data_IF_348911297622
#
_entry.id   IF_348911297622
#
_cell.length_a   1.000
_cell.length_b   1.000
_cell.length_c   1.000
_cell.angle_alpha   90.00
_cell.angle_beta   90.00
_cell.angle_gamma   90.00
#
_symmetry.space_group_name_H-M   'P 1'
#
loop_
_entity.id
_entity.type
_entity.pdbx_description
1 polymer ?
#
# COMPACT_ATOMS: atom_id res chain seq x y z
N UNK A 1 -4.60 1.49 22.66
CA UNK A 1 -5.12 2.34 23.34
C UNK A 1 -3.72 2.72 24.47
N UNK A 2 -3.37 1.71 25.08
CA UNK A 2 -2.21 1.83 26.06
C UNK A 2 -0.86 3.31 25.14
N UNK A 3 -0.95 3.00 24.03
CA UNK A 3 -0.03 3.52 23.23
C UNK A 3 0.19 5.31 22.87
N UNK A 4 -0.95 5.70 23.04
CA UNK A 4 -1.77 7.12 22.81
C UNK A 4 -1.29 7.93 24.29
N UNK A 5 -0.82 7.67 24.98
CA UNK A 5 0.02 8.36 26.44
C UNK A 5 0.98 9.03 26.23
N UNK A 6 2.02 8.66 25.71
CA UNK A 6 3.35 9.26 25.63
C UNK A 6 3.68 10.38 24.18
N UNK A 7 4.26 11.38 25.10
CA UNK A 7 3.55 12.28 23.82
C UNK A 7 4.72 12.38 22.67
N UNK A 8 5.31 11.42 21.84
CA UNK A 8 6.41 10.73 20.76
C UNK A 8 6.08 9.55 20.40
N UNK A 9 5.39 9.56 19.27
CA UNK A 9 5.33 7.74 19.04
C UNK A 9 6.59 7.53 18.31
N UNK A 10 7.21 6.49 18.76
CA UNK A 10 8.41 5.90 19.06
C UNK A 10 8.41 4.98 18.36
N UNK A 11 8.80 4.32 17.06
CA UNK A 11 8.90 3.92 15.78
C UNK A 11 8.87 2.74 16.06
N UNK A 12 9.26 2.47 17.76
CA UNK A 12 8.74 0.45 17.66
C UNK A 12 7.70 0.35 18.44
N UNK A 13 6.92 1.20 19.01
CA UNK A 13 5.57 1.39 19.77
C UNK A 13 4.18 0.94 18.46
N UNK A 14 4.66 1.94 17.38
CA UNK A 14 3.74 1.48 16.01
C UNK A 14 4.00 0.16 15.77
N UNK A 15 5.44 0.16 15.50
CA UNK A 15 5.40 -1.46 14.84
C UNK A 15 5.04 -2.66 15.87
N UNK A 16 4.82 -2.23 17.43
CA UNK A 16 4.50 -3.95 17.75
C UNK A 16 2.93 -3.68 17.80
N UNK A 17 1.86 -2.47 17.80
CA UNK A 17 0.67 -2.17 17.56
C UNK A 17 0.24 -2.59 15.75
N UNK A 18 1.36 -2.74 15.55
CA UNK A 18 0.14 -3.01 14.26
C UNK A 18 1.27 -4.73 14.31
N UNK A 19 2.18 -5.02 14.54
CA UNK A 19 2.37 -6.77 14.92
C UNK A 19 1.12 -7.32 15.08
N UNK A 20 0.51 -6.62 16.08
CA UNK A 20 -1.09 -7.39 16.69
C UNK A 20 -2.27 -7.10 16.19
N UNK A 21 -2.25 -6.49 14.86
CA UNK A 21 -3.20 -6.58 13.88
C UNK A 21 -3.29 -7.10 12.44
N UNK A 22 -2.21 -7.57 12.95
CA UNK A 22 -2.44 -8.45 11.15
C UNK A 22 -1.80 -7.35 9.83
N UNK A 23 -1.47 -6.29 10.42
CA UNK A 23 -0.57 -5.57 9.55
C UNK A 23 0.65 -5.90 8.62
N UNK A 24 1.01 -6.44 9.29
CA UNK A 24 2.38 -7.30 8.43
C UNK A 24 2.31 -7.31 6.75
N UNK A 25 0.46 -7.84 5.83
CA UNK A 25 0.97 -7.54 4.19
C UNK A 25 1.29 -6.24 4.25
N UNK A 26 0.52 -5.45 4.55
CA UNK A 26 0.66 -3.66 4.33
C UNK A 26 2.47 -3.15 4.04
N UNK A 27 2.67 -3.85 5.67
CA UNK A 27 4.02 -3.13 5.61
C UNK A 27 4.80 -3.91 4.56
N UNK A 28 5.30 -5.48 4.39
CA UNK A 28 5.92 -6.07 3.40
C UNK A 28 5.68 -5.63 2.14
N UNK A 29 4.66 -6.06 2.06
CA UNK A 29 4.03 -4.56 0.54
C UNK A 29 4.42 -3.32 0.47
N UNK A 30 4.97 -2.43 1.10
CA UNK A 30 5.41 -1.61 1.06
C UNK A 30 6.86 -1.39 0.93
N UNK A 31 7.20 -2.29 1.75
CA UNK A 31 8.57 -2.77 1.62
C UNK A 31 9.32 -2.91 0.58
N UNK A 32 8.92 -4.23 0.09
CA UNK A 32 9.09 -4.75 -1.29
C UNK A 32 8.95 -3.99 -2.73
N UNK A 33 7.59 -2.97 -2.87
CA UNK A 33 7.42 -2.23 -3.91
C UNK A 33 7.82 -0.42 -3.89
N UNK A 34 7.57 -0.25 -2.90
CA UNK A 34 8.41 1.21 -2.46
C UNK A 34 10.10 0.92 -1.95
N UNK A 35 10.13 0.22 -1.57
CA UNK A 35 11.16 0.18 -0.55
C UNK A 35 12.67 -0.60 -1.12
N UNK A 36 12.25 -2.11 -1.51
CA UNK A 36 13.25 -2.64 -2.69
C UNK A 36 13.28 -2.20 -4.24
N UNK A 37 11.72 -2.54 -5.31
CA UNK A 37 11.59 -2.68 -6.97
C UNK A 37 12.19 -0.96 -6.72
N UNK A 38 11.37 -0.11 -6.17
CA UNK A 38 11.21 1.49 -6.68
C UNK A 38 12.74 2.15 -6.39
N UNK A 39 13.62 1.57 -4.96
CA UNK A 39 15.10 2.33 -4.70
C UNK A 39 15.73 1.61 -6.42
N UNK A 40 15.34 0.22 -6.27
CA UNK A 40 16.23 -0.26 -7.49
C UNK A 40 16.24 -0.05 -8.79
N UNK A 41 14.76 0.47 -9.32
CA UNK A 41 14.89 1.07 -10.14
C UNK A 41 15.19 1.96 -10.48
N UNK A 42 15.42 3.26 -9.47
CA UNK A 42 15.22 4.37 -9.51
C UNK A 42 16.87 4.61 -9.71
N UNK A 43 17.64 4.02 -9.26
CA UNK A 43 19.31 3.58 -9.45
C UNK A 43 19.83 3.79 -10.56
N UNK A 44 18.70 3.75 -11.67
CA UNK A 44 19.18 3.01 -13.72
C UNK A 44 18.13 4.27 -14.33
N UNK A 45 16.85 4.97 -13.65
CA UNK A 45 15.93 5.41 -14.57
C UNK A 45 15.36 6.61 -13.95
N UNK A 46 15.02 7.61 -14.73
CA UNK A 46 13.91 8.62 -14.45
C UNK A 46 12.66 8.57 -13.79
N UNK A 47 12.66 9.41 -12.37
CA UNK A 47 11.85 8.65 -11.75
C UNK A 47 9.83 8.73 -12.33
N UNK A 48 9.91 9.09 -13.19
CA UNK A 48 8.57 8.95 -13.93
C UNK A 48 8.21 7.27 -13.89
N UNK A 49 9.33 6.95 -15.19
CA UNK A 49 9.13 5.47 -15.59
C UNK A 49 9.00 4.61 -14.25
N UNK A 50 9.83 5.16 -13.04
CA UNK A 50 10.08 4.02 -12.38
C UNK A 50 8.84 4.09 -11.67
N UNK A 51 8.07 4.75 -11.04
CA UNK A 51 6.58 5.46 -10.56
C UNK A 51 5.12 4.10 -11.74
N UNK A 52 5.63 4.94 -12.57
CA UNK A 52 5.20 3.84 -13.90
C UNK A 52 5.05 2.51 -13.85
N UNK A 53 6.23 1.80 -13.79
CA UNK A 53 6.94 0.27 -13.80
C UNK A 53 6.34 -0.15 -12.56
N UNK A 54 6.43 0.09 -11.72
CA UNK A 54 6.11 0.22 -10.20
C UNK A 54 4.75 -0.04 -9.81
N UNK A 55 3.86 1.07 -10.32
CA UNK A 55 2.60 0.75 -10.12
C UNK A 55 1.75 0.11 -11.04
N UNK A 56 2.45 -0.15 -12.10
CA UNK A 56 1.70 -1.52 -13.06
C UNK A 56 1.89 -2.62 -12.98
N UNK A 57 3.20 -3.10 -12.39
CA UNK A 57 3.40 -4.88 -11.56
C UNK A 57 2.81 -4.73 -10.55
N UNK A 58 2.63 -3.26 -9.48
CA UNK A 58 1.67 -3.70 -8.07
C UNK A 58 0.29 -3.81 -8.90
N UNK A 59 -0.31 -3.42 -9.15
CA UNK A 59 -1.52 -3.73 -9.59
C UNK A 59 -2.05 -4.75 -10.48
N UNK A 60 -0.99 -5.26 -11.51
CA UNK A 60 -0.89 -6.56 -11.63
C UNK A 60 -1.22 -7.73 -11.28
N UNK A 61 -0.45 -7.38 -10.03
CA UNK A 61 -0.68 -8.67 -8.96
C UNK A 61 -1.49 -8.46 -7.82
N UNK A 62 -2.01 -7.12 -7.97
CA UNK A 62 -3.47 -7.30 -7.22
C UNK A 62 -4.59 -8.11 -8.39
N UNK A 63 -4.45 -7.45 -9.75
CA UNK A 63 -5.81 -7.98 -10.90
C UNK A 63 -5.65 -9.36 -10.88
N UNK A 64 -4.50 -10.03 -10.64
CA UNK A 64 -4.23 -11.69 -10.20
C UNK A 64 -5.09 -12.15 -9.42
N UNK A 65 -4.79 -11.66 -7.93
CA UNK A 65 -5.44 -12.04 -6.88
C UNK A 65 -7.10 -11.87 -6.85
N UNK A 66 -7.14 -10.62 -7.37
CA UNK A 66 -8.85 -10.38 -7.61
C UNK A 66 -9.57 -11.46 -8.79
N UNK A 67 -8.52 -12.00 -10.01
CA UNK A 67 -9.81 -12.78 -10.71
C UNK A 67 -10.58 -13.86 -10.23
N UNK A 68 -10.14 -14.25 -9.58
CA UNK A 68 -10.52 -15.99 -8.81
C UNK A 68 -11.94 -15.07 -8.19
N UNK A 69 -12.09 -13.78 -7.60
CA UNK A 69 -13.04 -13.62 -6.41
C UNK A 69 -14.19 -12.53 -7.55
N UNK A 70 -13.69 -12.13 -8.86
CA UNK A 70 -14.93 -11.23 -9.37
C UNK A 70 -14.57 -11.38 -11.25
N UNK A 71 -16.25 -11.94 -11.23
CA UNK A 71 -16.53 -11.91 -12.42
C UNK A 71 -16.26 -10.50 -13.91
N UNK A 72 -15.74 -10.79 -14.78
CA UNK A 72 -15.87 -9.87 -15.67
C UNK A 72 -17.03 -9.10 -15.59
N UNK A 73 -17.34 -7.72 -16.01
CA UNK A 73 -16.07 -6.97 -15.76
C UNK A 73 -15.21 -6.34 -14.47
N UNK A 74 -16.49 -6.52 -13.32
CA UNK A 74 -15.59 -6.39 -12.21
C UNK A 74 -14.54 -6.29 -11.42
N UNK A 75 -14.07 -7.49 -12.22
CA UNK A 75 -12.28 -8.09 -11.54
C UNK A 75 -11.33 -6.65 -12.38
N UNK A 76 -11.68 -6.06 -13.97
CA UNK A 76 -11.06 -5.44 -14.02
C UNK A 76 -10.93 -3.65 -13.56
N UNK A 77 -12.33 -3.63 -13.01
CA UNK A 77 -12.68 -2.80 -12.63
C UNK A 77 -11.76 -1.97 -11.04
N UNK A 78 -11.99 -3.06 -10.37
CA UNK A 78 -11.81 -3.04 -9.15
C UNK A 78 -9.90 -3.22 -9.00
N UNK A 79 -9.56 -3.28 -10.23
CA UNK A 79 -8.10 -3.00 -10.26
C UNK A 79 -7.29 -1.33 -10.78
N UNK A 80 -8.42 -0.68 -11.47
CA UNK A 80 -8.03 0.82 -11.80
C UNK A 80 -8.12 1.57 -10.45
N UNK A 81 -8.55 1.88 -9.39
CA UNK A 81 -8.03 2.40 -7.95
C UNK A 81 -6.53 2.11 -7.51
N UNK A 82 -6.22 0.49 -7.64
CA UNK A 82 -5.35 -0.07 -7.15
C UNK A 82 -4.02 0.66 -7.71
N UNK A 83 -4.34 1.02 -9.01
CA UNK A 83 -3.28 1.27 -9.57
C UNK A 83 -3.25 2.60 -9.56
N UNK A 84 -4.65 3.49 -9.59
CA UNK A 84 -4.29 4.53 -9.40
C UNK A 84 -3.66 5.15 -7.75
N UNK A 85 -3.83 4.40 -6.57
CA UNK A 85 -2.65 4.31 -5.62
C UNK A 85 -1.87 4.07 -5.54
N UNK A 86 -1.27 2.23 -6.65
CA UNK A 86 0.12 2.48 -7.05
C UNK A 86 0.64 3.92 -7.12
N UNK A 87 0.10 4.81 -8.49
CA UNK A 87 1.15 5.77 -8.86
C UNK A 87 0.87 6.87 -7.95
N UNK A 88 0.21 7.61 -6.67
CA UNK A 88 -0.14 8.39 -6.09
C UNK A 88 1.28 7.81 -4.74
N UNK A 89 1.30 6.81 -4.31
CA UNK A 89 2.05 6.06 -3.22
C UNK A 89 3.45 6.02 -4.02
N UNK A 90 3.71 5.82 -4.93
CA UNK A 90 4.59 5.90 -5.83
C UNK A 90 5.50 7.00 -5.34
N UNK A 91 4.83 8.29 -6.47
CA UNK A 91 5.07 9.78 -6.27
C UNK A 91 5.32 10.08 -5.24
N UNK A 92 4.81 10.07 -3.97
CA UNK A 92 5.11 10.32 -2.54
C UNK A 92 6.45 9.69 -2.29
N UNK A 93 6.64 8.00 -2.17
CA UNK A 93 8.15 8.07 -2.15
C UNK A 93 9.18 8.38 -2.76
N UNK A 94 9.23 9.00 -3.90
CA UNK A 94 9.90 9.36 -4.75
C UNK A 94 10.06 11.04 -4.21
N UNK A 95 8.88 11.96 -3.91
CA UNK A 95 8.71 13.40 -3.45
C UNK A 95 9.83 13.52 -1.35
N UNK A 96 9.23 12.49 -1.10
CA UNK A 96 9.20 12.64 0.41
C UNK A 96 11.12 11.61 0.88
N UNK A 97 10.74 11.08 -0.05
CA UNK A 97 11.90 10.24 0.18
C UNK A 97 11.72 8.89 1.81
N UNK A 98 10.67 9.13 1.99
CA UNK A 98 10.30 7.83 2.92
C UNK A 98 8.94 7.16 2.88
N UNK A 99 8.96 5.71 3.15
CA UNK A 99 7.79 5.12 2.78
C UNK A 99 6.88 5.07 3.99
N UNK A 100 6.81 5.92 5.59
CA UNK A 100 5.91 6.18 6.09
C UNK A 100 4.34 6.76 5.54
N UNK A 101 4.32 7.48 4.73
CA UNK A 101 3.74 8.34 3.98
C UNK A 101 2.80 7.29 3.53
N UNK A 102 3.31 6.20 2.43
CA UNK A 102 2.77 5.39 1.69
C UNK A 102 2.21 4.23 2.87
N UNK A 103 2.79 3.96 3.68
CA UNK A 103 2.08 2.92 5.00
C UNK A 103 0.95 3.31 5.26
N UNK A 104 1.03 4.64 6.00
CA UNK A 104 -0.11 4.89 6.38
C UNK A 104 -1.33 4.81 5.69
N UNK A 105 -1.18 5.26 4.70
CA UNK A 105 -2.27 5.88 3.36
C UNK A 105 -2.57 4.33 3.18
N UNK A 106 -1.81 3.57 2.52
CA UNK A 106 -2.05 2.05 2.36
C UNK A 106 -3.05 1.43 3.71
N UNK A 107 -2.62 1.64 5.07
CA UNK A 107 -3.48 0.58 5.71
C UNK A 107 -4.51 1.43 6.33
N UNK A 108 -4.25 2.88 5.95
CA UNK A 108 -6.19 3.61 5.82
C UNK A 108 -6.93 2.85 4.79
N UNK A 109 -6.68 3.07 3.81
CA UNK A 109 -6.90 1.92 2.46
C UNK A 109 -7.83 0.87 2.93
N UNK A 110 -7.24 -0.38 2.98
CA UNK A 110 -7.50 -1.34 3.62
C UNK A 110 -8.37 -1.32 4.64
N UNK A 111 -8.04 -0.57 5.77
CA UNK A 111 -8.88 -0.49 6.64
C UNK A 111 -10.38 0.31 6.65
N UNK A 112 -10.38 0.89 5.31
CA UNK A 112 -11.51 1.52 5.05
C UNK A 112 -12.19 0.52 4.02
N UNK A 113 -11.55 0.31 3.24
CA UNK A 113 -12.16 -1.12 2.20
C UNK A 113 -12.80 -2.51 3.26
N UNK A 114 -12.19 -3.04 4.52
CA UNK A 114 -12.46 -3.49 5.45
C UNK A 114 -14.17 -3.23 6.38
N UNK A 115 -13.86 -1.34 6.66
CA UNK A 115 -15.10 -0.99 7.29
C UNK A 115 -16.16 -0.99 6.57
N UNK A 116 -15.48 -0.58 5.23
CA UNK A 116 -17.21 -0.94 4.17
C UNK A 116 -17.62 -2.41 4.21
N UNK A 117 -16.94 -3.26 3.65
CA UNK A 117 -17.42 -4.79 3.80
C UNK A 117 -17.88 -5.19 5.17
N UNK A 118 -17.68 -4.79 6.28
CA UNK A 118 -18.28 -5.21 7.71
C UNK A 118 -19.16 -4.12 7.69
N UNK A 119 -19.63 -2.68 7.23
CA UNK A 119 -20.99 -2.49 8.05
C UNK A 119 -21.64 -2.30 6.85
N UNK A 120 -21.63 -2.84 5.43
CA UNK A 120 -22.93 -3.15 4.09
C UNK A 120 -22.70 -4.52 3.73
N UNK A 121 -22.27 -5.37 4.73
CA UNK A 121 -21.70 -6.42 3.10
C UNK A 121 -22.06 -7.70 4.16
N UNK A 122 -21.27 -7.75 5.78
CA UNK A 122 -21.29 -8.66 6.59
C UNK A 122 -22.25 -8.99 7.54
#
# INVERSE_FOLDING_TARGET
>A
IACMETHTPDVLCLELDMIGRGQWDTLLEELYWRGFMHQKLAKKRRPGPVILLTALFYSLYHFLSVIPLFAWPFNVMMVIPVFLAGLIWGYMRYRSGSLLGSIICHALADTGIMAVYLLYLA
#
